data_IF_545443384440
#
_entry.id   IF_545443384440
#
_cell.length_a   1.000
_cell.length_b   1.000
_cell.length_c   1.000
_cell.angle_alpha   90.00
_cell.angle_beta   90.00
_cell.angle_gamma   90.00
#
_symmetry.space_group_name_H-M   'P 1'
#
loop_
_entity.id
_entity.type
_entity.pdbx_description
1 polymer ?
#
# COMPACT_ATOMS: atom_id res chain seq x y z
N UNK A 1 25.05 27.44 17.68
CA UNK A 1 24.64 26.97 15.98
C UNK A 1 26.05 25.49 15.81
N UNK A 2 27.39 25.90 16.11
CA UNK A 2 28.18 25.33 15.75
C UNK A 2 28.31 23.91 16.11
N UNK A 3 28.23 23.67 17.28
CA UNK A 3 27.74 22.49 18.14
C UNK A 3 26.68 21.34 17.26
N UNK A 4 25.40 22.10 17.22
CA UNK A 4 24.57 21.49 16.87
C UNK A 4 24.65 20.84 14.80
N UNK A 5 24.84 21.97 14.07
CA UNK A 5 25.66 21.60 13.16
C UNK A 5 26.39 20.15 12.83
N UNK A 6 27.70 20.92 13.53
CA UNK A 6 28.02 19.28 14.12
C UNK A 6 27.50 17.87 14.22
N UNK A 7 27.03 17.99 15.26
CA UNK A 7 25.60 16.81 15.60
C UNK A 7 25.17 16.19 14.25
N UNK A 8 24.71 17.20 13.14
CA UNK A 8 23.61 16.97 11.88
C UNK A 8 24.98 16.32 11.41
N UNK A 9 26.09 17.29 11.20
CA UNK A 9 26.63 16.39 9.94
C UNK A 9 27.52 14.97 10.59
N UNK A 10 27.78 14.62 11.69
CA UNK A 10 27.63 13.39 12.52
C UNK A 10 26.86 12.47 12.03
N UNK A 11 25.60 12.84 12.33
CA UNK A 11 24.25 11.93 12.00
C UNK A 11 24.19 11.78 10.27
N UNK A 12 24.25 12.78 9.78
CA UNK A 12 24.21 12.53 8.57
C UNK A 12 25.32 11.60 7.68
N UNK A 13 26.78 11.68 8.27
CA UNK A 13 27.97 10.71 7.99
C UNK A 13 27.12 9.36 8.08
N UNK A 14 26.90 9.12 9.53
CA UNK A 14 25.84 7.92 10.12
C UNK A 14 25.09 7.48 9.23
N UNK A 15 24.28 8.03 8.54
CA UNK A 15 23.36 7.70 7.22
C UNK A 15 23.83 7.36 6.32
N UNK A 16 24.82 7.84 6.09
CA UNK A 16 25.57 7.49 4.64
C UNK A 16 26.36 6.50 5.05
N UNK A 17 26.72 6.00 5.33
CA UNK A 17 27.60 4.78 5.51
C UNK A 17 26.42 3.84 6.42
N UNK A 18 25.23 4.06 6.63
CA UNK A 18 24.86 2.57 7.01
C UNK A 18 23.88 2.67 6.21
N UNK A 19 23.68 3.34 5.30
CA UNK A 19 23.09 2.89 3.93
C UNK A 19 23.91 2.10 2.78
N UNK A 20 25.39 2.29 3.22
CA UNK A 20 26.54 1.53 2.68
C UNK A 20 26.37 -0.02 3.32
N UNK A 21 26.26 -0.10 4.68
CA UNK A 21 26.02 -1.26 4.97
C UNK A 21 24.90 -2.42 4.85
N UNK A 22 23.81 -1.20 4.72
CA UNK A 22 22.63 -1.99 4.08
C UNK A 22 22.45 -2.11 2.73
N UNK A 23 23.13 -1.67 1.85
CA UNK A 23 23.21 -2.25 0.12
C UNK A 23 23.82 -3.88 0.31
N UNK A 24 24.39 -4.38 1.45
CA UNK A 24 25.22 -5.29 1.48
C UNK A 24 24.97 -6.25 2.03
N UNK A 25 24.33 -5.88 3.21
CA UNK A 25 23.85 -7.06 4.31
C UNK A 25 21.94 -7.61 4.21
N UNK A 26 21.23 -6.20 3.71
CA UNK A 26 20.28 -6.56 3.59
C UNK A 26 19.88 -7.62 2.12
N UNK A 27 19.71 -8.60 2.69
CA UNK A 27 19.00 -9.85 1.59
C UNK A 27 18.20 -9.56 0.23
N UNK A 28 16.95 -8.41 0.18
CA UNK A 28 16.04 -8.17 -0.66
C UNK A 28 16.91 -7.53 -1.06
N UNK A 29 18.17 -6.61 -1.12
CA UNK A 29 18.55 -5.40 -1.64
C UNK A 29 18.49 -5.05 -3.15
N UNK A 30 18.98 -6.09 -3.72
CA UNK A 30 19.23 -6.44 -5.08
C UNK A 30 17.51 -6.66 -5.90
N UNK A 31 17.02 -6.88 -5.25
CA UNK A 31 15.66 -7.32 -5.58
C UNK A 31 14.32 -5.70 -5.68
N UNK A 32 14.71 -5.42 -4.10
CA UNK A 32 14.08 -3.82 -4.14
C UNK A 32 14.47 -3.00 -5.08
N UNK A 33 15.84 -2.95 -5.33
CA UNK A 33 16.54 -1.92 -6.18
C UNK A 33 16.98 -1.71 -7.63
N UNK A 34 16.42 -3.25 -8.29
CA UNK A 34 15.92 -3.84 -9.59
C UNK A 34 15.37 -1.97 -10.00
N UNK A 35 15.96 -1.69 -11.40
CA UNK A 35 15.45 -0.61 -12.07
C UNK A 35 15.63 0.75 -11.14
N UNK A 36 16.18 1.01 -10.32
CA UNK A 36 16.20 2.03 -9.44
C UNK A 36 17.76 2.88 -9.37
N UNK A 37 17.34 3.80 -10.63
CA UNK A 37 18.40 4.79 -10.43
C UNK A 37 18.59 5.86 -9.89
N UNK A 38 19.02 6.40 -8.61
CA UNK A 38 18.93 7.91 -7.81
C UNK A 38 20.19 8.42 -7.56
N UNK A 39 19.97 9.31 -8.03
CA UNK A 39 21.25 10.40 -7.82
C UNK A 39 20.63 11.39 -6.29
N UNK A 40 20.52 10.84 -5.24
CA UNK A 40 20.32 12.04 -3.94
C UNK A 40 20.72 13.19 -3.47
N UNK A 41 20.44 14.37 -3.79
CA UNK A 41 21.16 15.35 -3.29
C UNK A 41 20.70 15.80 -2.02
N UNK A 42 21.83 15.77 -0.80
CA UNK A 42 20.90 16.04 0.72
C UNK A 42 21.63 17.44 1.05
N UNK A 43 20.89 18.41 1.39
CA UNK A 43 20.66 19.27 1.69
C UNK A 43 20.62 20.13 3.44
N UNK A 44 20.84 19.88 4.46
CA UNK A 44 20.65 20.27 5.70
C UNK A 44 21.60 21.84 6.41
N UNK A 45 20.59 22.62 6.07
CA UNK A 45 21.57 23.61 6.47
C UNK A 45 22.59 23.97 5.38
N UNK A 46 23.74 24.50 6.41
CA UNK A 46 24.63 24.22 5.28
C UNK A 46 25.46 22.89 4.61
N UNK A 47 25.02 21.90 5.12
CA UNK A 47 25.66 20.88 4.87
C UNK A 47 24.80 20.43 3.70
N UNK A 48 26.43 19.50 2.95
CA UNK A 48 26.07 18.73 1.92
C UNK A 48 26.40 17.64 1.49
N UNK A 49 26.23 16.55 0.78
CA UNK A 49 26.65 15.50 0.61
C UNK A 49 25.25 15.11 -0.75
N UNK A 50 25.74 13.63 -1.44
CA UNK A 50 24.57 12.59 -2.01
C UNK A 50 25.12 11.71 -1.98
N UNK A 51 23.98 10.62 -2.19
CA UNK A 51 24.35 9.22 -2.20
C UNK A 51 24.07 8.95 -3.85
N UNK A 52 24.44 7.86 -4.72
CA UNK A 52 24.31 7.32 -6.06
C UNK A 52 23.71 5.99 -5.64
N UNK A 53 22.52 5.69 -5.81
CA UNK A 53 22.13 4.03 -5.75
C UNK A 53 21.73 4.12 -7.53
N UNK A 54 22.50 2.72 -7.73
CA UNK A 54 22.44 2.38 -9.33
C UNK A 54 22.35 0.75 -9.17
N UNK A 55 20.60 0.32 -9.16
CA UNK A 55 20.67 -1.01 -8.62
C UNK A 55 21.86 -1.85 -7.90
N UNK A 56 22.41 -2.32 -7.72
CA UNK A 56 23.13 -2.78 -6.51
C UNK A 56 24.13 -2.36 -5.85
N UNK A 57 24.61 -1.02 -7.23
CA UNK A 57 25.57 -0.68 -6.26
C UNK A 57 25.17 0.73 -6.03
N UNK A 58 26.19 0.86 -4.66
CA UNK A 58 25.69 2.50 -3.84
C UNK A 58 27.37 3.18 -3.25
N UNK A 59 26.75 4.74 -3.48
CA UNK A 59 28.15 5.06 -3.36
C UNK A 59 27.23 6.62 -3.03
N UNK A 60 28.52 7.05 -1.87
CA UNK A 60 28.52 8.26 -1.61
C UNK A 60 29.28 9.27 -1.33
N UNK A 61 29.18 10.50 -1.41
CA UNK A 61 30.13 12.06 -1.24
C UNK A 61 29.57 12.71 0.00
N UNK A 62 30.33 13.37 1.36
CA UNK A 62 30.25 14.08 2.23
C UNK A 62 30.80 15.70 1.82
N UNK A 63 30.03 16.19 2.07
CA UNK A 63 30.15 18.04 1.63
C UNK A 63 30.89 18.05 0.55
N UNK A 64 30.41 17.44 -0.41
CA UNK A 64 30.03 17.57 -2.10
C UNK A 64 28.63 17.61 -2.60
N UNK A 65 28.17 18.77 -3.48
CA UNK A 65 27.41 18.93 -4.69
C UNK A 65 27.72 18.04 -5.75
N UNK A 66 26.66 17.61 -6.27
CA UNK A 66 26.15 16.66 -7.62
C UNK A 66 25.52 17.67 -8.68
N UNK A 67 26.23 18.06 -9.73
CA UNK A 67 25.51 18.49 -10.64
C UNK A 67 24.41 18.73 -11.15
N UNK A 68 23.78 17.27 -11.66
CA UNK A 68 22.33 16.72 -11.92
C UNK A 68 21.99 16.12 -11.33
N UNK A 69 21.58 16.19 -9.76
CA UNK A 69 20.98 15.15 -9.48
C UNK A 69 19.50 14.63 -9.86
N UNK A 70 19.30 13.54 -9.28
CA UNK A 70 17.54 12.65 -9.86
C UNK A 70 16.65 13.79 -8.28
N UNK A 71 17.03 13.56 -7.44
CA UNK A 71 16.38 14.20 -5.97
C UNK A 71 17.34 14.81 -5.33
N UNK A 72 16.45 15.94 -4.68
CA UNK A 72 17.27 16.82 -3.52
C UNK A 72 16.01 16.64 -2.70
N UNK A 73 16.64 16.22 -1.02
CA UNK A 73 16.08 16.22 0.04
C UNK A 73 16.62 16.81 1.35
N UNK A 74 16.14 17.26 2.05
CA UNK A 74 15.97 17.89 3.45
C UNK A 74 15.71 19.17 3.90
N UNK A 75 16.65 20.56 4.42
CA UNK A 75 15.20 21.13 5.37
C UNK A 75 16.71 22.05 5.70
N UNK A 76 16.50 23.05 5.47
CA UNK A 76 17.40 24.78 6.41
C UNK A 76 17.23 24.55 7.81
N UNK A 77 16.30 23.52 8.16
CA UNK A 77 15.95 24.10 9.44
C UNK A 77 17.08 22.80 10.61
N UNK A 78 18.00 22.84 10.91
CA UNK A 78 19.50 22.39 11.74
C UNK A 78 18.60 21.58 12.70
N UNK A 79 16.95 21.71 13.62
CA UNK A 79 16.13 20.88 14.59
C UNK A 79 15.33 19.81 13.24
N UNK A 80 14.77 20.52 12.24
CA UNK A 80 13.84 19.05 11.83
C UNK A 80 15.49 18.08 10.75
N UNK A 81 15.91 18.75 10.60
CA UNK A 81 17.20 17.92 10.48
C UNK A 81 17.83 16.81 11.27
N UNK A 82 18.22 17.01 12.28
CA UNK A 82 18.56 16.33 13.68
C UNK A 82 17.33 15.51 13.94
N UNK A 83 16.04 15.52 14.25
CA UNK A 83 14.81 14.76 14.02
C UNK A 83 14.85 13.91 13.00
N UNK A 84 14.95 14.67 12.25
CA UNK A 84 14.99 13.27 10.91
C UNK A 84 16.04 12.00 10.76
N UNK A 85 17.37 12.97 10.71
CA UNK A 85 18.75 12.25 10.79
C UNK A 85 18.38 10.81 12.29
N UNK A 86 17.57 11.37 13.38
CA UNK A 86 17.96 10.76 14.61
C UNK A 86 16.73 9.79 14.78
N UNK A 87 15.93 10.14 14.08
CA UNK A 87 14.22 8.87 13.47
C UNK A 87 13.89 9.02 14.86
N UNK A 88 13.21 10.46 14.91
CA UNK A 88 11.55 10.65 15.74
C UNK A 88 10.94 11.52 15.41
N UNK A 89 10.80 10.89 14.17
CA UNK A 89 9.12 11.02 13.84
C UNK A 89 8.22 9.63 13.93
N UNK A 90 6.87 9.42 14.88
CA UNK A 90 6.21 8.26 15.48
C UNK A 90 6.24 7.33 13.86
N UNK A 91 5.35 8.53 12.86
CA UNK A 91 4.81 7.54 11.89
C UNK A 91 5.18 8.42 10.52
N UNK A 92 4.79 8.34 9.28
CA UNK A 92 4.96 9.06 7.62
C UNK A 92 4.13 10.00 7.91
N UNK A 93 2.81 10.24 8.47
CA UNK A 93 1.75 11.34 8.48
C UNK A 93 2.80 12.27 9.21
N UNK A 94 3.55 12.49 10.25
CA UNK A 94 3.92 13.53 10.88
C UNK A 94 5.19 14.17 10.38
N UNK A 95 5.93 13.52 9.87
CA UNK A 95 7.06 13.60 8.84
C UNK A 95 6.48 14.05 8.08
N UNK A 96 5.83 13.68 7.07
CA UNK A 96 5.13 14.23 6.19
C UNK A 96 4.25 16.03 6.20
N UNK A 97 3.68 15.80 6.99
CA UNK A 97 3.46 16.96 7.76
C UNK A 97 4.57 18.12 7.61
N UNK A 98 5.57 17.89 8.32
CA UNK A 98 6.89 18.94 8.51
C UNK A 98 7.14 19.53 7.16
N UNK A 99 8.24 20.71 7.43
CA UNK A 99 8.87 21.22 6.63
C UNK A 99 9.74 20.92 5.29
N UNK A 100 9.93 19.74 5.77
CA UNK A 100 11.01 19.04 4.71
C UNK A 100 10.82 19.26 3.31
N UNK A 101 11.69 19.65 2.55
CA UNK A 101 11.51 19.91 1.16
C UNK A 101 11.92 18.52 0.46
N UNK A 102 11.41 18.29 -0.90
CA UNK A 102 11.73 17.53 -2.38
C UNK A 102 12.29 17.92 -2.83
N UNK A 103 13.21 18.30 -3.89
CA UNK A 103 13.57 18.93 -4.88
C UNK A 103 13.11 17.85 -6.36
N UNK A 104 12.79 17.68 -7.37
CA UNK A 104 12.49 17.01 -8.49
C UNK A 104 12.85 18.05 -10.09
N UNK A 105 13.29 17.54 -10.30
CA UNK A 105 12.81 17.55 -12.18
C UNK A 105 11.73 18.15 -13.05
N UNK A 106 11.33 18.97 -13.67
CA UNK A 106 10.51 19.26 -14.03
C UNK A 106 10.45 18.72 -15.20
N UNK A 107 9.57 18.23 -16.30
CA UNK A 107 9.53 18.30 -17.51
C UNK A 107 10.38 19.35 -18.67
N UNK A 108 10.29 20.30 -18.36
CA UNK A 108 11.34 21.81 -18.52
C UNK A 108 12.61 21.68 -18.46
N UNK A 109 13.05 20.36 -17.59
CA UNK A 109 14.29 20.56 -17.16
C UNK A 109 15.07 21.07 -15.72
N UNK A 110 14.05 21.64 -15.28
CA UNK A 110 14.36 22.90 -13.79
C UNK A 110 14.05 22.08 -12.61
N UNK A 111 14.83 22.38 -11.21
CA UNK A 111 14.69 21.79 -10.54
C UNK A 111 13.43 22.73 -9.68
N UNK A 112 12.12 21.97 -8.91
CA UNK A 112 11.72 22.64 -8.34
C UNK A 112 11.71 22.06 -6.89
N UNK A 113 11.89 22.58 -5.83
CA UNK A 113 10.95 22.18 -4.48
C UNK A 113 10.37 22.43 -4.53
N UNK A 114 9.60 21.65 -3.24
CA UNK A 114 8.04 21.09 -2.68
C UNK A 114 7.92 20.57 -1.07
N UNK A 115 6.84 21.47 -0.21
CA UNK A 115 7.11 20.30 0.76
C UNK A 115 7.28 18.80 0.78
N UNK A 116 7.42 18.27 1.29
CA UNK A 116 7.08 16.67 0.94
C UNK A 116 5.77 16.56 1.05
N UNK A 117 5.14 16.96 1.87
CA UNK A 117 3.64 16.27 1.92
C UNK A 117 2.40 17.17 0.68
N UNK A 118 3.13 17.56 0.10
CA UNK A 118 2.47 18.19 -1.07
C UNK A 118 3.12 17.21 -2.11
N UNK A 119 3.74 16.51 -2.28
CA UNK A 119 3.91 15.24 -3.14
C UNK A 119 4.19 14.36 -2.94
N UNK A 120 3.91 13.57 -1.71
CA UNK A 120 3.33 12.45 -1.08
C UNK A 120 2.49 12.16 -0.02
N UNK A 121 1.54 13.44 0.25
CA UNK A 121 0.40 13.37 1.16
C UNK A 121 -1.10 12.18 0.50
N UNK A 122 -1.89 12.08 1.03
CA UNK A 122 -3.19 11.43 1.07
C UNK A 122 -4.25 12.45 1.23
N UNK A 123 -3.80 13.86 1.07
CA UNK A 123 -5.02 14.77 0.84
C UNK A 123 -6.08 14.62 -0.34
N UNK A 124 -7.68 14.51 -0.19
CA UNK A 124 -8.23 14.32 -1.57
C UNK A 124 -8.27 15.73 -1.91
N UNK A 125 -7.73 15.46 -3.39
CA UNK A 125 -7.70 16.52 -4.41
C UNK A 125 -6.51 16.90 -4.60
N UNK A 126 -5.26 16.14 -4.10
CA UNK A 126 -3.92 16.77 -3.62
C UNK A 126 -3.19 15.37 -4.56
N UNK A 127 -4.02 14.72 -4.98
CA UNK A 127 -3.75 13.05 -5.59
C UNK A 127 -2.78 13.54 -6.79
N UNK A 128 -0.98 13.15 -7.09
CA UNK A 128 -0.22 13.57 -7.93
C UNK A 128 -1.09 12.52 -8.94
N UNK A 129 -1.36 13.33 -10.05
CA UNK A 129 -2.63 12.88 -11.37
C UNK A 129 -2.36 11.48 -11.35
N UNK A 130 -3.43 11.18 -11.43
CA UNK A 130 -3.50 9.30 -11.57
C UNK A 130 -3.06 8.63 -12.90
N UNK A 131 -2.40 9.36 -13.74
CA UNK A 131 -2.20 8.84 -14.95
C UNK A 131 -0.87 8.74 -15.21
N UNK A 132 0.28 7.76 -14.82
CA UNK A 132 0.72 6.99 -15.50
C UNK A 132 -0.09 5.60 -16.12
N UNK A 133 -0.98 6.13 -17.19
CA UNK A 133 -1.18 5.12 -18.08
C UNK A 133 -0.39 5.15 -19.32
N UNK A 134 0.67 4.96 -18.61
CA UNK A 134 1.93 4.75 -19.90
C UNK A 134 2.39 3.26 -18.91
N UNK A 135 2.36 2.62 -18.88
CA UNK A 135 2.66 0.91 -18.81
C UNK A 135 4.57 1.07 -19.55
N UNK A 136 5.19 2.09 -19.94
CA UNK A 136 6.02 2.25 -20.52
C UNK A 136 6.84 3.94 -19.70
N UNK A 137 6.41 4.34 -19.01
CA UNK A 137 7.29 4.94 -18.54
C UNK A 137 8.87 5.57 -17.80
N UNK A 138 9.71 5.95 -18.23
CA UNK A 138 11.07 5.79 -17.71
C UNK A 138 11.41 6.05 -16.50
N UNK A 139 11.88 4.88 -15.70
CA UNK A 139 12.68 5.71 -14.71
C UNK A 139 11.98 6.46 -13.67
N UNK A 140 12.43 7.78 -14.43
CA UNK A 140 12.71 8.63 -13.93
C UNK A 140 10.94 9.30 -14.11
N UNK A 141 10.10 8.77 -13.80
CA UNK A 141 8.32 9.36 -14.30
C UNK A 141 7.98 8.65 -12.70
N UNK A 142 8.42 7.65 -11.98
CA UNK A 142 7.70 7.33 -10.59
C UNK A 142 7.27 7.84 -10.06
N UNK A 143 6.19 7.91 -9.06
CA UNK A 143 6.25 8.52 -8.01
C UNK A 143 6.86 9.02 -6.99
N UNK A 144 6.56 9.95 -6.76
CA UNK A 144 8.12 10.46 -5.45
C UNK A 144 7.92 9.43 -4.17
N UNK A 145 6.83 9.30 -3.59
CA UNK A 145 6.58 8.31 -2.56
C UNK A 145 7.49 6.72 -2.82
N UNK A 146 7.15 6.30 -3.78
CA UNK A 146 7.76 5.58 -4.30
C UNK A 146 9.25 5.42 -4.21
N UNK A 147 9.74 6.11 -4.72
CA UNK A 147 11.20 6.42 -5.08
C UNK A 147 11.53 6.61 -3.59
N UNK A 148 11.21 7.55 -2.82
CA UNK A 148 11.97 7.62 -1.38
C UNK A 148 11.69 6.35 -0.36
N UNK A 149 10.66 5.18 -0.79
CA UNK A 149 10.58 4.13 0.06
C UNK A 149 11.87 3.44 -0.17
N UNK A 150 12.41 3.42 -0.96
CA UNK A 150 13.70 3.01 -1.29
C UNK A 150 14.97 3.59 -0.93
N UNK A 151 14.67 4.65 -0.71
CA UNK A 151 16.08 4.96 0.02
C UNK A 151 15.82 4.56 2.27
N UNK A 152 17.13 4.11 2.17
CA UNK A 152 17.09 3.45 3.50
C UNK A 152 16.89 3.91 4.45
N UNK A 153 17.11 4.89 4.27
CA UNK A 153 16.76 5.90 5.71
C UNK A 153 15.11 6.21 5.76
N UNK A 154 14.50 6.19 5.13
CA UNK A 154 13.09 6.06 5.40
C UNK A 154 12.55 4.91 5.97
N UNK A 155 13.14 3.86 5.87
CA UNK A 155 12.70 2.36 6.09
C UNK A 155 12.68 2.37 7.24
N UNK A 156 13.14 2.64 8.57
CA UNK A 156 12.17 2.75 10.10
C UNK A 156 11.02 3.40 10.23
N UNK A 157 10.66 4.71 9.72
CA UNK A 157 9.69 5.16 9.88
C UNK A 157 8.10 4.59 8.78
N UNK A 158 8.83 4.09 7.81
CA UNK A 158 7.98 3.11 6.86
C UNK A 158 7.58 1.83 7.48
N UNK A 159 8.31 1.25 8.05
CA UNK A 159 8.01 -0.12 8.85
C UNK A 159 7.07 0.19 10.43
N UNK A 160 7.67 1.37 10.67
CA UNK A 160 6.86 1.82 12.12
C UNK A 160 5.07 2.17 11.83
N UNK A 161 5.09 2.42 10.52
CA UNK A 161 4.03 3.16 9.90
C UNK A 161 2.87 2.19 8.96
N UNK A 162 3.90 1.36 8.67
CA UNK A 162 3.20 0.11 7.88
C UNK A 162 2.70 -1.50 8.61
N UNK A 163 3.53 -1.11 9.75
CA UNK A 163 3.77 -2.40 10.16
C UNK A 163 3.22 -3.68 9.89
N UNK A 164 4.05 -4.30 8.76
CA UNK A 164 3.03 -5.69 8.06
C UNK A 164 2.64 -6.88 8.74
N UNK A 165 4.07 -7.04 9.86
CA UNK A 165 3.70 -8.16 11.05
C UNK A 165 2.05 -8.15 11.80
N UNK A 166 2.10 -6.61 12.32
CA UNK A 166 0.64 -6.08 13.03
C UNK A 166 -0.62 -6.70 11.95
N UNK A 167 -0.47 -6.09 10.70
CA UNK A 167 -1.65 -6.32 9.95
C UNK A 167 -1.94 -7.25 9.07
N UNK A 168 -3.61 -7.63 8.81
CA UNK A 168 -3.65 -8.93 8.52
C UNK A 168 -5.05 -8.29 8.12
N UNK A 169 -4.67 -8.19 6.85
CA UNK A 169 -6.16 -8.43 5.73
C UNK A 169 -6.46 -9.29 4.89
N UNK A 170 -7.49 -9.97 4.32
CA UNK A 170 -7.62 -10.24 3.25
C UNK A 170 -8.31 -9.96 2.42
N UNK A 171 -8.82 -11.08 1.41
CA UNK A 171 -9.73 -10.80 0.10
C UNK A 171 -10.94 -11.57 0.12
N UNK A 172 -11.64 -11.52 0.13
CA UNK A 172 -12.87 -12.00 -0.44
C UNK A 172 -13.55 -12.47 -1.62
N UNK A 173 -13.33 -13.34 -2.15
CA UNK A 173 -13.54 -13.22 -3.74
C UNK A 173 -15.12 -13.51 -3.85
N UNK A 174 -15.27 -12.83 -5.34
CA UNK A 174 -16.82 -12.45 -5.51
C UNK A 174 -17.43 -13.38 -7.06
N UNK A 175 -16.69 -14.81 -6.48
CA UNK A 175 -16.82 -15.36 -7.89
C UNK A 175 -17.89 -15.96 -7.69
N UNK A 176 -19.32 -16.29 -8.38
CA UNK A 176 -20.63 -17.43 -8.32
C UNK A 176 -20.33 -18.86 -8.58
N UNK A 177 -19.34 -19.07 -8.93
CA UNK A 177 -18.42 -20.84 -9.21
C UNK A 177 -18.32 -20.96 -7.95
N UNK A 178 -18.14 -20.06 -6.81
CA UNK A 178 -17.78 -20.07 -5.44
C UNK A 178 -18.76 -20.88 -4.61
N UNK A 179 -19.71 -20.86 -5.24
CA UNK A 179 -21.22 -21.23 -3.89
C UNK A 179 -21.75 -20.45 -3.15
N UNK A 180 -21.96 -20.50 -2.15
CA UNK A 180 -22.76 -20.14 -0.81
C UNK A 180 -21.89 -20.46 0.48
N UNK A 181 -21.47 -19.89 1.38
CA UNK A 181 -21.68 -20.29 2.97
C UNK A 181 -22.57 -19.67 3.72
N UNK A 182 -23.27 -21.04 4.31
CA UNK A 182 -24.92 -20.61 4.98
C UNK A 182 -25.97 -19.94 4.21
N UNK A 183 -26.15 -20.34 2.91
CA UNK A 183 -26.57 -20.55 2.22
C UNK A 183 -26.62 -18.64 1.48
N UNK A 184 -25.99 -17.94 1.76
CA UNK A 184 -25.54 -16.75 1.32
C UNK A 184 -24.10 -16.54 0.48
N UNK A 185 -24.20 -15.88 -0.82
CA UNK A 185 -22.65 -15.59 -1.19
C UNK A 185 -21.62 -15.87 -0.14
N UNK A 186 -20.48 -16.11 -0.65
CA UNK A 186 -19.41 -15.72 0.38
C UNK A 186 -18.98 -14.35 0.54
N UNK A 187 -18.95 -13.61 -0.11
CA UNK A 187 -18.51 -12.49 0.77
C UNK A 187 -19.62 -11.66 0.92
N UNK A 188 -20.98 -12.17 0.91
CA UNK A 188 -22.00 -11.19 1.59
C UNK A 188 -21.79 -12.15 3.16
N UNK A 189 -21.89 -13.38 3.18
CA UNK A 189 -21.78 -13.84 4.44
C UNK A 189 -20.87 -13.75 5.36
N UNK A 190 -19.57 -13.83 4.83
CA UNK A 190 -18.34 -13.15 5.71
C UNK A 190 -18.57 -11.45 6.09
N UNK A 191 -19.08 -11.12 5.40
CA UNK A 191 -19.47 -8.75 5.35
C UNK A 191 -21.03 -9.11 6.76
N UNK A 192 -21.23 -9.57 6.31
CA UNK A 192 -22.66 -9.91 7.50
C UNK A 192 -22.14 -10.44 8.71
N UNK A 193 -21.26 -11.32 8.77
CA UNK A 193 -20.74 -11.93 10.20
C UNK A 193 -19.97 -10.73 10.77
N UNK A 194 -19.44 -9.96 10.21
CA UNK A 194 -18.11 -8.84 11.17
C UNK A 194 -19.19 -7.82 11.37
N UNK A 195 -20.03 -7.19 10.39
CA UNK A 195 -21.02 -6.17 10.52
C UNK A 195 -21.87 -6.88 11.65
N UNK A 196 -22.89 -7.57 11.94
CA UNK A 196 -23.11 -7.72 13.03
C UNK A 196 -22.64 -7.84 14.38
N UNK A 197 -21.31 -8.34 14.64
CA UNK A 197 -20.29 -8.52 15.37
C UNK A 197 -20.40 -6.83 15.99
N UNK A 198 -20.04 -6.17 14.75
CA UNK A 198 -19.22 -4.50 15.15
C UNK A 198 -20.61 -4.09 16.45
N UNK A 199 -19.52 -3.58 16.85
CA UNK A 199 -20.15 -2.21 18.44
C UNK A 199 -20.37 -0.98 17.63
N UNK A 200 -19.57 -0.70 16.57
CA UNK A 200 -20.00 0.26 15.63
C UNK A 200 -19.24 0.14 14.45
N UNK A 201 -20.10 0.87 13.38
CA UNK A 201 -19.85 1.56 12.00
C UNK A 201 -19.46 2.44 11.59
N UNK A 202 -18.66 2.76 10.83
CA UNK A 202 -18.37 4.33 10.00
C UNK A 202 -18.29 3.64 8.74
N UNK A 203 -19.24 4.86 7.88
CA UNK A 203 -19.64 4.86 7.02
C UNK A 203 -18.33 6.48 6.11
N UNK A 204 -18.09 5.77 5.60
CA UNK A 204 -17.36 6.60 4.47
C UNK A 204 -18.40 7.64 3.49
N UNK A 205 -18.15 8.60 2.86
CA UNK A 205 -18.81 9.65 2.25
C UNK A 205 -18.23 8.79 0.43
N UNK A 206 -17.15 8.83 0.76
CA UNK A 206 -16.77 8.19 -0.57
C UNK A 206 -15.10 7.19 0.00
N UNK A 207 -14.83 6.63 -1.62
CA UNK A 207 -13.91 5.55 -1.52
C UNK A 207 -12.63 6.71 -1.95
N UNK A 208 -11.20 6.96 -0.86
CA UNK A 208 -10.31 7.68 -0.83
C UNK A 208 -9.72 7.42 -1.88
N UNK A 209 -9.45 5.87 -2.49
CA UNK A 209 -8.59 5.78 -3.58
C UNK A 209 -9.44 6.15 -5.01
N UNK A 210 -10.54 5.92 -5.40
CA UNK A 210 -11.59 6.10 -6.37
C UNK A 210 -11.52 7.86 -6.82
N UNK A 211 -11.40 8.60 -5.30
CA UNK A 211 -11.69 9.75 -5.06
C UNK A 211 -10.27 10.92 -5.48
N UNK A 212 -9.12 10.19 -5.21
CA UNK A 212 -7.97 10.28 -5.79
C UNK A 212 -7.54 9.89 -6.93
N UNK A 213 -8.04 9.06 -7.40
CA UNK A 213 -8.16 8.88 -8.73
C UNK A 213 -8.77 9.42 -9.85
N UNK A 214 -9.80 10.62 -9.34
CA UNK A 214 -11.00 10.84 -10.11
C UNK A 214 -11.62 9.36 -10.66
N UNK A 215 -11.89 8.61 -10.25
CA UNK A 215 -12.47 7.16 -11.30
C UNK A 215 -13.69 7.30 -11.84
N UNK A 216 -13.80 7.28 -13.16
CA UNK A 216 -15.07 7.11 -14.04
C UNK A 216 -15.51 6.00 -14.38
N UNK A 217 -14.86 4.73 -14.10
CA UNK A 217 -15.21 3.40 -13.73
C UNK A 217 -16.46 2.76 -12.59
N UNK A 218 -16.15 3.13 -11.59
CA UNK A 218 -16.62 2.69 -10.78
C UNK A 218 -17.17 4.13 -9.84
N UNK A 219 -18.22 3.88 -9.09
CA UNK A 219 -19.27 4.83 -8.26
C UNK A 219 -18.44 5.15 -6.85
N UNK A 220 -17.42 6.64 -7.01
CA UNK A 220 -17.18 7.63 -5.88
C UNK A 220 -17.15 7.15 -4.68
N UNK A 221 -19.28 7.43 -4.64
CA UNK A 221 -19.45 7.47 -2.97
C UNK A 221 -19.95 6.09 -2.42
N UNK A 222 -19.11 4.85 -2.85
CA UNK A 222 -19.53 3.85 -2.69
C UNK A 222 -17.90 3.51 -1.75
N UNK A 223 -17.69 3.83 -0.31
CA UNK A 223 -17.25 4.19 0.23
C UNK A 223 -16.58 2.86 0.76
N UNK A 224 -15.75 2.81 1.86
CA UNK A 224 -14.93 1.58 2.11
C UNK A 224 -16.03 1.99 3.62
N UNK A 225 -15.98 0.90 4.80
CA UNK A 225 -16.60 0.40 6.00
C UNK A 225 -15.31 0.93 6.83
N UNK A 226 -15.54 1.11 7.92
CA UNK A 226 -14.70 0.21 9.29
C UNK A 226 -15.41 0.26 10.42
N UNK A 227 -15.29 -0.90 11.39
CA UNK A 227 -15.61 -1.31 12.52
C UNK A 227 -15.02 -1.66 13.53
N UNK A 228 -15.64 -1.32 15.37
CA UNK A 228 -15.22 -1.51 16.20
C UNK A 228 -15.16 -0.20 17.15
N UNK A 229 -14.41 -1.03 18.13
CA UNK A 229 -14.66 0.87 19.11
C UNK A 229 -13.02 1.59 18.39
N UNK A 230 -12.91 1.15 17.57
CA UNK A 230 -12.02 2.55 17.23
C UNK A 230 -12.56 3.42 16.44
N UNK A 231 -13.45 3.16 15.77
CA UNK A 231 -14.60 3.77 15.01
C UNK A 231 -14.34 5.33 15.87
N UNK A 232 -14.74 5.50 17.25
CA UNK A 232 -15.18 6.68 17.43
C UNK A 232 -14.17 7.41 17.93
N UNK A 233 -12.83 7.06 17.45
CA UNK A 233 -11.47 8.11 17.50
C UNK A 233 -11.46 8.20 16.29
N UNK A 234 -11.90 8.14 15.04
CA UNK A 234 -12.00 8.06 13.72
C UNK A 234 -12.51 9.64 13.59
N UNK A 235 -11.69 10.98 13.06
CA UNK A 235 -12.01 12.53 12.27
C UNK A 235 -11.51 12.58 11.10
N UNK A 236 -12.28 11.78 10.20
CA UNK A 236 -11.98 12.38 8.82
C UNK A 236 -13.31 12.20 7.85
N UNK A 237 -13.62 11.88 6.38
CA UNK A 237 -15.01 12.40 5.63
C UNK A 237 -15.63 10.88 5.39
N UNK A 238 -15.98 10.77 6.49
CA UNK A 238 -17.01 9.82 7.11
C UNK A 238 -18.29 9.91 8.11
N UNK A 239 -19.03 9.10 8.86
CA UNK A 239 -19.81 9.08 9.53
C UNK A 239 -19.86 8.02 10.65
N UNK A 240 -20.13 8.15 11.57
CA UNK A 240 -21.33 6.85 12.17
C UNK A 240 -22.83 6.54 11.58
N UNK A 241 -22.81 5.23 11.02
CA UNK A 241 -23.48 4.81 10.66
C UNK A 241 -24.51 3.03 11.25
N UNK A 242 -25.85 2.74 10.65
CA UNK A 242 -26.27 1.89 11.00
C UNK A 242 -25.68 0.34 10.68
N UNK A 243 -25.33 -0.99 11.08
CA UNK A 243 -25.75 -2.01 10.77
C UNK A 243 -26.55 -2.01 9.26
N UNK A 244 -27.48 -2.12 9.30
CA UNK A 244 -28.16 -1.90 8.41
C UNK A 244 -27.43 -1.23 6.91
N UNK A 245 -27.06 0.37 7.15
CA UNK A 245 -26.51 0.39 6.11
C UNK A 245 -25.65 0.17 5.44
N UNK A 246 -24.79 0.03 6.28
CA UNK A 246 -23.43 -1.22 6.18
C UNK A 246 -23.72 -2.44 5.28
N UNK A 247 -24.54 -3.24 5.30
CA UNK A 247 -25.18 -4.34 4.33
C UNK A 247 -25.81 -3.59 3.62
N UNK A 248 -26.42 -3.37 3.28
CA UNK A 248 -26.63 -2.57 2.00
C UNK A 248 -25.78 -1.99 1.49
N UNK A 249 -24.36 -1.29 2.09
CA UNK A 249 -23.25 -0.77 1.22
C UNK A 249 -23.19 -1.72 0.45
N UNK A 250 -22.97 -3.08 1.58
CA UNK A 250 -21.81 -4.42 0.95
C UNK A 250 -22.41 -4.94 0.15
N UNK A 251 -24.07 -5.09 -0.25
CA UNK A 251 -24.38 -5.67 -1.22
C UNK A 251 -24.17 -4.94 -2.73
N UNK A 252 -24.29 -3.43 -2.62
CA UNK A 252 -24.58 -2.65 -3.55
C UNK A 252 -22.64 -2.93 -4.30
N UNK A 253 -22.00 -2.75 -3.30
CA UNK A 253 -20.76 -3.15 -3.78
C UNK A 253 -20.37 -4.38 -4.51
N UNK A 254 -20.81 -5.36 -4.05
CA UNK A 254 -20.26 -6.65 -4.33
C UNK A 254 -21.30 -6.75 -5.97
N UNK A 255 -22.51 -6.52 -5.69
CA UNK A 255 -23.34 -5.93 -7.34
C UNK A 255 -22.26 -5.41 -8.23
N UNK A 256 -21.92 -4.27 -7.81
CA UNK A 256 -20.78 -3.48 -8.67
C UNK A 256 -19.65 -4.77 -9.14
N UNK A 257 -19.67 -5.43 -8.78
CA UNK A 257 -18.28 -5.91 -8.62
C UNK A 257 -16.79 -5.69 -8.50
N UNK A 258 -17.22 -5.13 -7.09
CA UNK A 258 -16.04 -4.69 -5.95
C UNK A 258 -15.72 -5.89 -5.11
N UNK A 259 -14.32 -5.97 -4.86
CA UNK A 259 -13.58 -6.83 -4.32
C UNK A 259 -13.86 -6.80 -3.04
N UNK A 260 -14.29 -6.75 -1.98
CA UNK A 260 -13.84 -6.87 -0.24
C UNK A 260 -12.92 -7.63 -0.18
N UNK A 261 -12.10 -6.26 0.47
CA UNK A 261 -10.32 -6.48 0.99
C UNK A 261 -11.30 -6.34 2.77
N UNK A 262 -10.63 -6.84 3.85
CA UNK A 262 -11.05 -6.70 4.95
C UNK A 262 -10.30 -7.05 6.02
N UNK A 263 -10.14 -6.79 6.85
CA UNK A 263 -9.25 -6.78 8.37
C UNK A 263 -8.34 -5.80 9.07
N UNK A 264 -7.26 -6.00 9.83
CA UNK A 264 -6.82 -5.14 10.56
C UNK A 264 -5.34 -4.31 9.63
N UNK A 265 -5.82 -3.23 9.66
CA UNK A 265 -4.18 -2.53 8.78
C UNK A 265 -3.83 -1.13 9.58
N UNK A 266 -2.67 -1.21 10.63
CA UNK A 266 -2.14 -0.71 11.48
C UNK A 266 -2.32 0.74 11.17
N UNK A 267 -1.66 0.94 9.72
CA UNK A 267 -1.43 2.30 9.01
C UNK A 267 -2.93 3.14 8.63
N UNK A 268 -3.97 2.21 8.95
CA UNK A 268 -5.23 2.94 8.70
C UNK A 268 -5.29 3.77 9.99
N UNK A 269 -5.29 3.23 11.12
CA UNK A 269 -5.33 4.04 12.56
C UNK A 269 -4.98 5.15 12.34
N UNK A 270 -3.67 5.13 12.08
CA UNK A 270 -2.79 6.70 11.29
C UNK A 270 -3.37 7.37 10.08
N UNK A 271 -3.65 6.84 9.60
CA UNK A 271 -4.31 7.61 8.13
C UNK A 271 -5.64 8.54 8.21
N UNK A 272 -6.41 7.41 9.27
CA UNK A 272 -7.83 7.95 9.66
C UNK A 272 -8.09 8.60 11.23
N UNK A 273 -6.81 8.83 11.12
CA UNK A 273 -6.50 9.68 12.90
C UNK A 273 -7.51 8.71 14.10
N UNK A 274 -7.34 7.47 14.09
CA UNK A 274 -7.99 6.63 15.31
C UNK A 274 -7.17 5.97 16.28
N UNK A 275 -5.84 7.03 16.31
CA UNK A 275 -4.78 6.81 17.63
C UNK A 275 -5.36 7.08 19.09
N UNK A 276 -4.58 6.21 20.10
CA UNK A 276 -3.70 4.97 19.31
C UNK A 276 -4.47 4.00 18.80
N UNK A 277 -3.54 3.39 18.39
CA UNK A 277 -3.91 1.77 17.72
C UNK A 277 -3.96 0.59 19.02
N UNK A 278 -4.64 -0.38 18.81
CA UNK A 278 -5.10 -0.83 19.94
C UNK A 278 -5.46 -2.18 19.60
N UNK A 279 -5.60 -2.62 18.66
CA UNK A 279 -6.58 -3.99 17.76
C UNK A 279 -8.21 -4.18 17.72
N UNK A 280 -8.63 -2.13 18.01
CA UNK A 280 -10.05 -2.48 17.83
C UNK A 280 -10.70 -1.75 16.53
N UNK A 281 -10.17 -1.64 15.22
CA UNK A 281 -10.82 -0.92 13.88
C UNK A 281 -10.12 -1.93 13.30
N UNK A 282 -11.26 -2.24 12.61
CA UNK A 282 -11.31 -3.18 11.14
C UNK A 282 -11.38 -2.29 10.38
N UNK A 283 -11.28 -2.50 8.70
CA UNK A 283 -11.14 -1.39 7.90
C UNK A 283 -11.78 -2.45 6.64
N UNK A 284 -13.12 -2.15 5.83
CA UNK A 284 -13.77 -3.12 4.75
C UNK A 284 -13.45 -2.38 3.66
N UNK A 285 -12.49 -2.76 2.62
CA UNK A 285 -12.61 -1.91 1.73
C UNK A 285 -12.70 -2.44 0.07
N UNK A 286 -13.76 -2.08 -0.44
CA UNK A 286 -14.98 -2.26 -1.71
C UNK A 286 -13.91 -2.20 -2.76
N UNK A 287 -12.83 -2.70 -3.59
CA UNK A 287 -12.01 -2.71 -4.16
C UNK A 287 -12.21 -2.34 -5.66
N UNK A 288 -12.02 -1.47 -6.69
CA UNK A 288 -11.88 -1.23 -8.01
C UNK A 288 -10.38 -2.14 -8.66
N UNK A 289 -10.51 -2.96 -9.47
CA UNK A 289 -9.90 -2.39 -10.58
C UNK A 289 -8.53 -1.54 -11.01
N UNK A 290 -9.44 -0.81 -11.10
CA UNK A 290 -8.75 0.29 -11.54
C UNK A 290 -7.93 1.20 -11.15
N UNK A 291 -8.43 1.37 -9.36
CA UNK A 291 -7.82 2.84 -8.51
C UNK A 291 -7.74 2.01 -6.83
N UNK A 292 -7.29 0.88 -7.10
CA UNK A 292 -7.11 0.38 -5.44
C UNK A 292 -5.00 0.61 -5.46
N UNK A 293 -5.22 1.26 -4.10
CA UNK A 293 -3.94 1.30 -3.56
C UNK A 293 -3.26 0.73 -3.04
N UNK A 294 -3.69 -0.43 -3.28
CA UNK A 294 -3.18 -1.45 -2.84
C UNK A 294 -2.34 -2.27 -4.26
N UNK A 295 -2.69 -1.62 -5.24
CA UNK A 295 -1.85 -2.10 -6.58
C UNK A 295 -0.81 -1.75 -7.10
N UNK A 296 -0.15 -0.51 -5.64
CA UNK A 296 1.11 0.14 -5.72
C UNK A 296 1.93 -0.89 -4.93
N UNK A 297 1.37 -1.70 -3.88
CA UNK A 297 2.11 -2.56 -3.35
C UNK A 297 2.69 -3.92 -4.40
N UNK A 298 2.44 -4.28 -5.35
CA UNK A 298 2.88 -5.27 -6.16
C UNK A 298 4.82 -4.83 -6.49
N UNK A 299 5.09 -3.37 -6.49
CA UNK A 299 6.45 -2.65 -6.84
C UNK A 299 6.96 -2.35 -5.42
N UNK A 300 6.38 -2.45 -4.38
CA UNK A 300 6.70 -1.88 -3.08
C UNK A 300 8.18 -2.96 -2.70
N UNK A 301 9.14 -2.13 -2.21
CA UNK A 301 9.97 -2.99 -1.55
C UNK A 301 9.79 -4.41 -0.43
N UNK A 302 10.46 -5.44 -0.14
CA UNK A 302 10.16 -6.25 0.04
C UNK A 302 9.80 -6.25 1.97
N UNK A 303 9.98 -5.29 2.60
CA UNK A 303 9.91 -4.91 3.96
C UNK A 303 8.79 -4.20 4.28
N UNK A 304 7.99 -3.76 3.04
CA UNK A 304 6.26 -3.34 3.27
C UNK A 304 5.49 -4.40 2.74
N UNK A 305 5.67 -5.38 2.09
CA UNK A 305 4.78 -6.50 1.68
C UNK A 305 4.80 -7.40 2.72
N UNK A 306 3.73 -8.23 3.34
CA UNK A 306 3.43 -8.97 4.49
C UNK A 306 1.52 -8.58 4.82
N UNK A 307 1.43 -7.40 4.45
CA UNK A 307 -0.02 -6.85 5.06
C UNK A 307 -1.21 -7.41 4.27
N UNK A 308 -1.07 -8.27 3.27
CA UNK A 308 -2.14 -8.66 2.55
C UNK A 308 -1.87 -9.73 2.01
N UNK A 309 -2.60 -10.92 2.56
CA UNK A 309 -2.28 -12.10 2.50
C UNK A 309 -3.71 -13.00 1.07
N UNK A 310 -2.91 -13.52 1.18
CA UNK A 310 -3.73 -14.88 0.20
C UNK A 310 -4.75 -15.72 1.14
N UNK A 311 -6.07 -15.84 1.36
CA UNK A 311 -6.97 -16.31 1.93
C UNK A 311 -6.10 -17.95 2.57
N UNK A 312 -6.16 -18.57 3.04
CA UNK A 312 -6.07 -19.90 3.46
C UNK A 312 -6.91 -20.80 2.50
N UNK A 313 -6.49 -21.61 2.22
CA UNK A 313 -7.22 -22.80 1.21
C UNK A 313 -7.91 -22.34 -0.15
N UNK A 314 -7.70 -21.06 -0.41
CA UNK A 314 -7.55 -20.76 -1.78
C UNK A 314 -6.82 -20.72 -3.09
N UNK A 315 -7.59 -21.46 -3.65
CA UNK A 315 -5.96 -21.94 -5.04
C UNK A 315 -7.10 -20.82 -6.24
N UNK A 316 -6.02 -20.86 -6.79
CA UNK A 316 -6.57 -20.15 -8.32
C UNK A 316 -5.44 -21.10 -9.83
N UNK A 317 -6.48 -22.20 -10.39
CA UNK A 317 -5.53 -22.89 -11.04
C UNK A 317 -5.88 -22.50 -12.64
N UNK A 318 -5.06 -23.09 -13.58
CA UNK A 318 -5.10 -22.52 -14.99
C UNK A 318 -5.50 -24.51 -16.31
N UNK A 319 -6.25 -24.43 -16.44
CA UNK A 319 -6.89 -25.21 -17.51
C UNK A 319 -6.12 -25.08 -18.80
N UNK A 320 -4.57 -26.40 -19.37
CA UNK A 320 -3.86 -25.67 -20.68
C UNK A 320 -4.86 -26.06 -21.83
N UNK A 321 -5.47 -26.84 -21.68
CA UNK A 321 -6.15 -27.23 -22.50
C UNK A 321 -7.31 -26.59 -23.14
N UNK A 322 -8.11 -25.55 -22.36
CA UNK A 322 -9.28 -24.19 -22.98
C UNK A 322 -8.14 -22.70 -22.77
N UNK A 323 -7.39 -23.25 -22.41
CA UNK A 323 -6.32 -21.76 -22.47
C UNK A 323 -5.83 -21.43 -23.99
N UNK A 324 -6.11 -20.41 -24.65
CA UNK A 324 -6.08 -19.82 -25.56
C UNK A 324 -4.54 -18.87 -25.98
N UNK A 325 -3.92 -18.59 -24.84
CA UNK A 325 -3.10 -17.68 -25.05
C UNK A 325 -3.06 -16.28 -25.31
N UNK A 326 -4.54 -15.74 -25.15
CA UNK A 326 -5.23 -14.22 -25.40
C UNK A 326 -4.44 -13.39 -25.14
N UNK A 327 -3.46 -13.58 -24.07
CA UNK A 327 -2.56 -12.46 -22.92
C UNK A 327 -3.08 -11.17 -22.35
N UNK A 328 -4.20 -10.81 -22.76
CA UNK A 328 -5.17 -9.57 -22.48
C UNK A 328 -5.80 -9.69 -21.31
N UNK A 329 -6.55 -10.16 -21.24
CA UNK A 329 -8.10 -10.26 -20.36
C UNK A 329 -7.06 -10.83 -18.93
N UNK A 330 -6.60 -11.42 -18.65
CA UNK A 330 -6.34 -12.08 -16.94
C UNK A 330 -5.24 -11.44 -16.52
N UNK A 331 -4.00 -10.94 -18.14
CA UNK A 331 -3.25 -10.31 -17.33
C UNK A 331 -3.57 -9.10 -16.85
N UNK A 332 -4.21 -7.73 -17.44
CA UNK A 332 -4.53 -7.06 -17.43
C UNK A 332 -5.34 -6.96 -15.89
N UNK A 333 -6.85 -7.36 -15.85
CA UNK A 333 -7.09 -7.80 -14.11
C UNK A 333 -6.66 -7.91 -13.50
N UNK A 334 -5.72 -8.43 -13.22
CA UNK A 334 -4.35 -8.71 -12.69
C UNK A 334 -3.54 -7.70 -11.90
N UNK A 335 -4.12 -7.08 -11.10
CA UNK A 335 -3.47 -5.65 -10.25
C UNK A 335 -2.44 -5.87 -9.41
N UNK A 336 -1.63 -7.19 -9.10
CA UNK A 336 -0.88 -7.71 -8.47
C UNK A 336 0.48 -8.15 -9.34
N UNK A 337 0.16 -8.22 -10.94
CA UNK A 337 0.90 -8.90 -11.88
C UNK A 337 1.58 -10.35 -11.80
N UNK A 338 0.07 -11.19 -11.31
CA UNK A 338 0.62 -12.59 -10.44
C UNK A 338 0.37 -13.08 -11.59
N UNK A 339 0.13 -12.65 -12.93
CA UNK A 339 -0.86 -13.83 -13.83
C UNK A 339 0.71 -13.38 -15.22
N UNK A 340 0.79 -14.54 -15.89
CA UNK A 340 1.59 -14.31 -16.94
C UNK A 340 1.39 -15.39 -17.95
N UNK A 341 2.45 -15.32 -18.97
CA UNK A 341 2.13 -16.28 -20.21
C UNK A 341 3.39 -17.20 -20.27
N UNK A 342 3.96 -18.41 -20.55
CA UNK A 342 4.95 -19.26 -20.43
C UNK A 342 3.87 -20.10 -21.72
N UNK A 343 4.75 -20.07 -22.83
CA UNK A 343 4.60 -20.85 -24.12
C UNK A 343 3.18 -21.06 -24.44
N UNK A 344 2.79 -19.83 -24.66
CA UNK A 344 1.28 -19.42 -24.92
C UNK A 344 0.08 -19.97 -24.02
N UNK A 345 0.87 -19.95 -22.61
CA UNK A 345 -0.68 -20.22 -21.67
C UNK A 345 -0.47 -19.80 -20.83
N UNK A 346 -1.53 -19.62 -20.39
CA UNK A 346 -1.33 -18.57 -18.86
C UNK A 346 -1.10 -19.17 -17.49
N UNK A 347 -0.38 -18.60 -16.60
CA UNK A 347 0.53 -19.19 -15.73
C UNK A 347 0.12 -18.55 -14.55
N UNK A 348 -0.22 -18.57 -13.26
CA UNK A 348 -0.45 -17.99 -12.01
C UNK A 348 0.97 -18.56 -11.32
N UNK A 349 0.92 -16.77 -10.70
CA UNK A 349 3.03 -16.51 -9.96
C UNK A 349 3.69 -16.62 -10.55
N UNK A 350 3.82 -16.31 -12.37
CA UNK A 350 5.17 -16.71 -12.76
C UNK A 350 5.99 -15.98 -12.44
N UNK A 351 6.95 -16.64 -12.67
CA UNK A 351 8.43 -16.50 -12.46
C UNK A 351 8.65 -16.66 -10.41
N UNK A 352 7.86 -17.57 -10.51
CA UNK A 352 7.62 -17.77 -8.62
C UNK A 352 7.40 -16.77 -7.63
N UNK A 353 6.82 -15.63 -7.37
CA UNK A 353 6.84 -14.41 -6.88
C UNK A 353 5.96 -14.49 -5.99
N UNK A 354 5.35 -15.51 -5.40
CA UNK A 354 3.92 -15.28 -4.17
C UNK A 354 3.46 -13.99 -4.34
N UNK A 355 2.70 -13.53 -5.52
CA UNK A 355 2.07 -12.33 -5.78
C UNK A 355 0.65 -12.24 -6.11
N UNK A 356 0.07 -13.60 -6.43
CA UNK A 356 -1.39 -14.07 -6.41
C UNK A 356 -1.88 -13.90 -4.87
N UNK A 357 -3.18 -13.14 -4.68
CA UNK A 357 -4.00 -12.87 -3.54
C UNK A 357 -4.94 -13.69 -4.03
N UNK A 358 -5.41 -14.53 -4.47
CA UNK A 358 -6.67 -15.35 -4.75
C UNK A 358 -8.24 -14.63 -5.11
N UNK A 359 -7.76 -13.53 -5.69
CA UNK A 359 -9.24 -12.71 -6.02
C UNK A 359 -10.12 -12.89 -7.01
N UNK A 360 -10.05 -13.48 -7.71
CA UNK A 360 -10.67 -14.26 -8.77
C UNK A 360 -11.28 -13.11 -9.88
N UNK A 361 -10.31 -12.61 -9.97
CA UNK A 361 -10.56 -11.56 -11.32
C UNK A 361 -10.43 -11.73 -12.13
N UNK A 362 -9.10 -12.59 -12.43
CA UNK A 362 -8.92 -13.43 -13.61
C UNK A 362 -9.67 -14.33 -14.13
N UNK A 363 -10.56 -15.63 -12.97
CA UNK A 363 -11.61 -15.84 -13.53
C UNK A 363 -12.71 -15.63 -14.36
N UNK A 364 -13.21 -14.24 -13.99
CA UNK A 364 -14.46 -13.65 -13.93
C UNK A 364 -14.02 -13.19 -15.49
N UNK A 365 -12.44 -12.62 -15.74
CA UNK A 365 -12.52 -11.98 -16.96
C UNK A 365 -11.82 -13.33 -18.20
N UNK A 366 -11.65 -14.17 -17.53
CA UNK A 366 -11.32 -15.41 -18.23
C UNK A 366 -12.28 -15.89 -19.85
N UNK A 367 -12.48 -15.57 -21.12
CA UNK A 367 -13.47 -15.80 -22.16
C UNK A 367 -13.77 -17.15 -22.30
N UNK A 368 -13.11 -18.45 -22.36
CA UNK A 368 -12.76 -19.40 -22.47
C UNK A 368 -12.74 -20.24 -20.77
N UNK A 369 -13.57 -19.65 -20.05
CA UNK A 369 -13.57 -20.56 -18.81
C UNK A 369 -12.22 -21.39 -18.34
N UNK A 370 -11.31 -20.95 -18.65
CA UNK A 370 -9.81 -21.73 -18.97
C UNK A 370 -9.45 -21.42 -17.20
N UNK A 371 -9.45 -20.76 -16.71
CA UNK A 371 -8.77 -20.21 -14.91
C UNK A 371 -10.00 -20.46 -14.45
N UNK A 372 -9.64 -21.36 -13.05
CA UNK A 372 -10.82 -21.57 -12.04
C UNK A 372 -10.16 -21.16 -10.65
N UNK A 373 -10.74 -20.29 -9.99
CA UNK A 373 -10.84 -20.07 -8.35
C UNK A 373 -11.44 -21.12 -7.38
N UNK A 374 -10.97 -21.94 -6.58
CA UNK A 374 -11.56 -22.67 -5.32
C UNK A 374 -11.17 -22.25 -4.10
N UNK A 375 -12.09 -22.72 -3.04
CA UNK A 375 -12.09 -22.61 -2.06
C UNK A 375 -12.27 -23.96 -1.21
N UNK A 376 -11.20 -24.07 0.03
CA UNK A 376 -11.35 -25.84 0.16
C UNK A 376 -12.90 -25.24 1.64
N UNK A 377 -13.47 -26.27 1.96
CA UNK A 377 -14.43 -26.14 2.96
C UNK A 377 -14.23 -25.44 3.75
N UNK A 378 -13.56 -25.47 4.79
CA UNK A 378 -12.89 -24.44 6.21
C UNK A 378 -12.44 -23.12 5.80
N UNK A 379 -12.12 -23.08 4.57
CA UNK A 379 -10.94 -21.52 4.80
C UNK A 379 -11.71 -20.75 5.12
N UNK A 380 -13.17 -20.35 4.97
CA UNK A 380 -13.49 -18.81 5.68
C UNK A 380 -13.51 -18.87 6.79
N UNK A 381 -13.85 -19.93 7.67
CA UNK A 381 -13.58 -20.30 9.13
C UNK A 381 -12.48 -20.01 9.42
N UNK A 382 -11.42 -20.53 9.11
CA UNK A 382 -9.94 -20.02 9.45
C UNK A 382 -9.69 -18.88 9.11
N UNK A 383 -10.33 -18.19 7.80
CA UNK A 383 -9.97 -17.09 7.64
C UNK A 383 -10.21 -16.09 8.83
N UNK A 384 -12.04 -16.07 9.19
CA UNK A 384 -12.60 -15.37 10.34
C UNK A 384 -11.69 -15.58 11.43
N UNK A 385 -11.28 -16.74 12.46
CA UNK A 385 -10.75 -17.18 12.94
C UNK A 385 -9.05 -15.94 13.26
N UNK A 386 -8.37 -15.84 11.88
CA UNK A 386 -7.27 -15.38 12.09
C UNK A 386 -7.14 -13.85 12.10
N UNK A 387 -8.75 -13.24 11.19
CA UNK A 387 -8.96 -12.05 11.39
C UNK A 387 -9.33 -11.73 13.23
N UNK A 388 -10.01 -12.45 13.43
CA UNK A 388 -10.64 -12.10 14.91
C UNK A 388 -9.16 -12.11 15.85
N UNK A 389 -8.44 -12.90 15.60
CA UNK A 389 -6.78 -12.99 16.67
C UNK A 389 -6.02 -11.40 16.18
N UNK A 390 -6.63 -10.86 15.57
CA UNK A 390 -5.51 -9.77 15.26
C UNK A 390 -6.68 -8.64 15.24
N UNK A 391 -8.18 -8.35 15.40
CA UNK A 391 -9.11 -7.11 15.67
C UNK A 391 -10.11 -7.85 16.10
N UNK A 392 -10.88 -7.19 17.25
CA UNK A 392 -11.72 -7.20 17.94
C UNK A 392 -12.77 -5.71 17.43
N UNK A 393 -13.83 -6.41 16.86
CA UNK A 393 -14.79 -5.44 16.38
C UNK A 393 -15.75 -5.21 17.50
N UNK A 394 -16.12 -6.50 18.31
CA UNK A 394 -16.91 -6.63 19.24
C UNK A 394 -17.19 -5.42 20.06
N UNK A 395 -18.42 -5.34 21.08
CA UNK A 395 -18.80 -4.54 22.06
C UNK A 395 -18.26 -4.99 23.35
N UNK A 396 -17.62 -6.25 23.84
CA UNK A 396 -17.25 -6.59 25.17
C UNK A 396 -15.80 -6.52 24.77
N UNK A 397 -15.08 -5.65 23.71
CA UNK A 397 -13.51 -5.17 23.58
C UNK A 397 -12.61 -5.10 24.83
N UNK A 398 -12.02 -5.45 25.69
CA UNK A 398 -11.02 -6.13 26.50
C UNK A 398 -9.85 -5.77 26.22
N UNK A 399 -9.36 -4.80 26.12
CA UNK A 399 -7.83 -3.90 25.75
C UNK A 399 -7.12 -4.85 25.92
N UNK A 400 -6.36 -5.88 25.15
CA UNK A 400 -5.48 -7.07 24.99
C UNK A 400 -4.02 -6.12 25.41
#
# INVERSE_FOLDING_TARGET
MEEKEAKVRELFVKMLEDAAKYAVEYEFYAEDMKDYHEVVQWKFGSIRGYQVFDETEYSFKVDEEVEDPTLTLGTPDLNLAYQFLNDEFDHWPAFTGSKFLVGIKTPDGKYKEKRIGKLTGFAPGNAPRTSSSKENAPPKQRRVSARLVRIPVFRPIMERTSDPENSNTVRIPINESLGTYENESIPLAVLEYFINKASHVYVFQQCPCRALADCKNYDQSLGCLALGNGVLRMNTFGRIGTKEEALERSRRAVAAGLLPSLGRVKGDTIVYHALPEQGDLMHICFCCPCCCVEAFGKDSPKYLKGKYSKMEGVSVTVNTDLCKGCEQECLEVCIYGSMGIIEGVAVVDWENKDRCKGCGRCERACPTGAITITIEEDSVDRMIVRIETSVDVSENFVKR
#
